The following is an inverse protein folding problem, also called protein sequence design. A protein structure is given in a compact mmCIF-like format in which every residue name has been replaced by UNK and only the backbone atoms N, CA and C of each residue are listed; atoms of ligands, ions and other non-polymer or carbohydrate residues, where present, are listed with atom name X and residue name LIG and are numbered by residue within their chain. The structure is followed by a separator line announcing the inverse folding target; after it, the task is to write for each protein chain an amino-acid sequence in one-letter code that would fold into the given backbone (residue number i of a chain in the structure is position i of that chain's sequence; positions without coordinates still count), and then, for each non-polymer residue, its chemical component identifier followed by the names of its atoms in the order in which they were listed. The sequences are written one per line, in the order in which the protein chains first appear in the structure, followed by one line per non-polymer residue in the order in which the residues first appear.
data_IF_084753377772
#
_entry.id   IF_084753377772
#
_cell.length_a   1.000
_cell.length_b   1.000
_cell.length_c   1.000
_cell.angle_alpha   90.00
_cell.angle_beta   90.00
_cell.angle_gamma   90.00
#
_symmetry.space_group_name_H-M   'P 1'
#
loop_
_entity.id
_entity.type
_entity.pdbx_description
1 polymer ?
#
# COMPACT_ATOMS: atom_id res chain seq x y z
N UNK A 1 -20.39 15.64 -7.89
CA UNK A 1 -19.91 15.52 -6.68
C UNK A 1 -19.07 14.07 -7.14
N UNK A 2 -17.86 14.03 -6.77
CA UNK A 2 -17.10 12.57 -6.66
C UNK A 2 -17.77 11.53 -6.04
N UNK A 3 -18.08 10.98 -6.26
CA UNK A 3 -18.61 9.74 -5.66
C UNK A 3 -16.95 9.00 -4.98
N UNK A 4 -17.64 8.86 -3.34
CA UNK A 4 -16.89 8.70 -2.67
C UNK A 4 -16.12 7.22 -2.47
N UNK A 5 -15.16 6.73 -3.10
CA UNK A 5 -14.42 5.56 -2.88
C UNK A 5 -15.02 4.48 -1.31
N UNK A 6 -15.91 3.90 -1.40
CA UNK A 6 -16.42 3.18 -0.53
C UNK A 6 -15.70 1.74 -0.40
N UNK A 7 -14.53 1.14 0.26
CA UNK A 7 -14.26 -0.56 0.30
C UNK A 7 -15.00 -1.59 0.50
N UNK A 8 -15.38 -2.26 0.08
CA UNK A 8 -16.54 -3.65 -0.29
C UNK A 8 -15.05 -4.84 0.37
N UNK A 9 -13.87 -4.57 0.11
CA UNK A 9 -13.04 -5.66 0.71
C UNK A 9 -13.12 -6.41 1.58
N UNK A 10 -13.36 -7.74 2.49
CA UNK A 10 -13.28 -8.38 3.55
C UNK A 10 -11.93 -8.61 4.03
N UNK A 11 -11.04 -8.82 3.58
CA UNK A 11 -9.84 -9.11 3.38
C UNK A 11 -8.36 -8.22 2.99
N UNK A 12 -7.51 -7.88 3.81
CA UNK A 12 -6.24 -7.47 3.73
C UNK A 12 -4.80 -8.02 3.59
N UNK A 13 -4.39 -8.41 2.78
CA UNK A 13 -3.01 -8.93 2.53
C UNK A 13 -2.26 -8.01 4.14
N UNK A 14 -1.34 -9.02 4.29
CA UNK A 14 0.02 -8.50 5.19
C UNK A 14 1.13 -8.69 4.22
N UNK A 15 2.24 -7.75 4.69
CA UNK A 15 3.32 -7.75 3.67
C UNK A 15 4.09 -8.78 3.87
N UNK A 16 4.77 -9.34 3.45
CA UNK A 16 5.91 -10.75 4.16
C UNK A 16 7.31 -9.94 4.46
N UNK A 17 7.04 -8.65 3.17
CA UNK A 17 8.08 -8.19 3.79
C UNK A 17 7.93 -6.34 3.00
N UNK A 18 8.99 -5.30 3.50
CA UNK A 18 8.39 -4.16 3.10
C UNK A 18 10.18 -3.27 3.22
N UNK A 19 10.16 -2.64 2.57
CA UNK A 19 11.36 -1.49 2.63
C UNK A 19 11.12 -0.29 1.95
N UNK A 20 11.85 1.18 2.61
CA UNK A 20 12.12 2.43 1.48
C UNK A 20 13.30 2.33 0.86
N UNK A 21 12.60 3.13 -0.64
CA UNK A 21 13.85 3.44 -1.59
C UNK A 21 13.28 4.53 -2.25
N UNK A 22 13.96 4.86 -2.86
CA UNK A 22 14.21 6.14 -3.10
C UNK A 22 13.81 6.11 -4.81
N UNK A 23 12.88 6.55 -5.59
CA UNK A 23 12.39 6.03 -7.10
C UNK A 23 12.35 7.58 -7.80
N UNK A 24 13.30 7.89 -8.77
CA UNK A 24 13.15 9.84 -9.14
C UNK A 24 13.19 10.71 -8.31
N UNK A 25 13.94 10.22 -7.11
CA UNK A 25 13.87 11.38 -5.54
C UNK A 25 12.84 11.31 -4.91
N UNK A 26 11.28 10.44 -5.41
CA UNK A 26 10.24 10.47 -4.64
C UNK A 26 10.39 8.88 -3.58
N UNK A 27 10.33 9.47 -2.10
CA UNK A 27 10.31 8.33 -1.29
C UNK A 27 9.06 7.35 -1.78
N UNK A 28 9.69 6.03 -1.95
CA UNK A 28 8.73 4.87 -2.50
C UNK A 28 8.83 3.51 -1.07
N UNK A 29 7.61 3.10 -0.61
CA UNK A 29 7.41 2.26 -0.03
C UNK A 29 7.29 0.87 -0.59
N UNK A 30 8.58 0.04 -0.82
CA UNK A 30 8.19 -1.09 -1.42
C UNK A 30 7.65 -2.40 -0.61
N UNK A 31 6.85 -3.54 -1.05
CA UNK A 31 5.83 -4.07 -0.60
C UNK A 31 5.71 -5.36 -1.08
N UNK A 32 6.45 -6.78 -0.55
CA UNK A 32 6.13 -8.19 -1.24
C UNK A 32 4.90 -8.54 -0.78
N UNK A 33 4.41 -9.21 -1.34
CA UNK A 33 3.20 -9.89 -1.12
C UNK A 33 2.89 -10.84 -2.15
N UNK A 34 3.64 -11.88 -1.84
CA UNK A 34 3.70 -13.00 -2.73
C UNK A 34 2.55 -13.53 -3.78
N UNK A 35 1.20 -13.62 -2.44
CA UNK A 35 -0.19 -14.22 -3.47
C UNK A 35 -0.69 -13.21 -4.75
N UNK A 36 -0.09 -12.11 -4.56
CA UNK A 36 -0.63 -10.88 -6.05
C UNK A 36 0.19 -10.85 -7.15
N UNK A 37 0.37 -11.71 -7.77
CA UNK A 37 1.07 -12.29 -9.26
C UNK A 37 0.20 -11.59 -10.25
N UNK A 38 -1.30 -11.89 -9.68
CA UNK A 38 -2.21 -11.86 -11.06
C UNK A 38 -2.22 -10.01 -10.76
N UNK A 39 -2.14 -9.60 -9.43
CA UNK A 39 -2.53 -7.94 -8.85
C UNK A 39 -1.38 -7.67 -9.65
N UNK A 40 -0.38 -7.33 -9.41
CA UNK A 40 0.94 -6.69 -9.74
C UNK A 40 0.96 -6.54 -11.20
N UNK A 41 0.37 -7.41 -11.78
CA UNK A 41 0.57 -7.36 -13.65
C UNK A 41 -0.09 -5.84 -13.96
N UNK A 42 -1.31 -5.62 -13.12
CA UNK A 42 -2.24 -4.44 -13.62
C UNK A 42 -1.64 -2.84 -13.33
N UNK A 43 -2.77 -2.62 -14.09
CA UNK A 43 -2.25 -1.07 -14.06
C UNK A 43 -3.12 -0.31 -12.94
N UNK A 44 -2.21 0.76 -12.07
CA UNK A 44 -2.98 1.41 -11.16
C UNK A 44 -3.57 2.58 -11.52
N UNK A 45 -3.70 3.08 -12.74
CA UNK A 45 -4.13 4.19 -13.44
C UNK A 45 -5.55 4.59 -13.28
N UNK A 46 -5.73 5.41 -12.76
CA UNK A 46 -7.52 5.67 -12.48
C UNK A 46 -7.83 4.71 -11.37
N UNK A 47 -7.22 4.20 -10.35
CA UNK A 47 -7.68 3.01 -9.24
C UNK A 47 -8.07 4.41 -8.34
N UNK A 48 -8.93 4.00 -7.25
CA UNK A 48 -9.83 4.26 -6.39
C UNK A 48 -8.69 3.71 -5.28
N UNK A 49 -8.34 4.78 -3.95
CA UNK A 49 -7.69 4.36 -3.02
C UNK A 49 -7.95 5.00 -2.02
N UNK A 50 -8.01 4.47 -0.40
CA UNK A 50 -8.62 5.19 0.58
C UNK A 50 -7.69 4.76 1.81
N UNK A 51 -7.20 4.89 2.79
CA UNK A 51 -6.70 5.22 3.62
C UNK A 51 -7.70 4.61 5.23
N UNK A 52 -7.81 3.14 5.71
CA UNK A 52 -8.45 3.84 6.82
C UNK A 52 -7.58 3.36 8.07
N UNK A 53 -8.36 3.61 9.15
CA UNK A 53 -7.38 2.85 10.78
C UNK A 53 -8.78 1.94 10.94
N UNK A 54 -8.09 0.70 11.49
CA UNK A 54 -8.92 -0.30 12.48
C UNK A 54 -8.16 -0.17 13.79
N UNK A 55 -9.18 0.11 14.33
CA UNK A 55 -8.83 0.14 15.83
C UNK A 55 -8.57 -0.77 16.81
N UNK A 56 -9.09 -2.39 16.50
CA UNK A 56 -9.64 -3.25 16.81
C UNK A 56 -7.91 -3.90 17.15
N UNK A 57 -7.69 -3.50 15.61
CA UNK A 57 -6.50 -4.49 14.86
C UNK A 57 -4.88 -3.17 15.43
N UNK A 58 -5.34 -2.10 15.78
CA UNK A 58 -3.85 -0.68 15.34
C UNK A 58 -3.55 -1.20 14.64
N UNK A 59 -4.27 -0.86 13.30
CA UNK A 59 -3.96 -1.25 11.77
C UNK A 59 -4.07 0.15 10.88
N UNK A 60 -3.48 0.60 10.21
CA UNK A 60 -3.75 1.44 9.01
C UNK A 60 -3.95 0.37 8.18
N UNK A 61 -4.76 0.00 7.05
CA UNK A 61 -5.48 -0.08 5.75
C UNK A 61 -5.37 0.61 4.63
N UNK A 62 -4.03 0.38 3.84
CA UNK A 62 -4.67 0.72 2.24
C UNK A 62 -5.58 -0.15 1.44
N UNK A 63 -6.08 0.30 1.63
CA UNK A 63 -7.55 -0.05 0.63
C UNK A 63 -7.37 0.27 -1.37
N UNK A 64 -7.74 -0.77 -2.12
CA UNK A 64 -7.55 0.33 -3.76
C UNK A 64 -8.58 -0.61 -4.36
N UNK A 65 -8.96 -0.05 -5.56
CA UNK A 65 -9.78 -0.40 -6.49
C UNK A 65 -9.57 -0.16 -7.72
N UNK A 66 -8.55 -0.84 -8.32
CA UNK A 66 -8.21 -1.13 -10.01
C UNK A 66 -9.52 -0.62 -10.96
N UNK A 67 -9.12 -0.33 -12.42
CA UNK A 67 -10.35 -0.17 -12.89
C UNK A 67 -10.82 -0.88 -13.35
N UNK A 68 -10.56 -2.03 -13.76
CA UNK A 68 -11.11 -3.24 -13.85
C UNK A 68 -12.28 -4.36 -12.60
N UNK A 69 -12.01 -3.45 -11.56
CA UNK A 69 -13.26 -3.57 -10.49
C UNK A 69 -12.59 -4.56 -9.37
N UNK A 70 -11.22 -4.74 -9.90
CA UNK A 70 -10.50 -5.68 -8.30
C UNK A 70 -10.28 -4.36 -7.75
N UNK A 71 -10.60 -5.88 -6.42
CA UNK A 71 -10.66 -4.84 -4.99
C UNK A 71 -9.46 -5.54 -4.17
N UNK A 72 -8.65 -4.68 -3.57
CA UNK A 72 -7.38 -5.27 -2.41
C UNK A 72 -7.03 -4.09 -1.38
N UNK A 73 -6.89 -4.90 -0.38
CA UNK A 73 -6.47 -4.24 0.63
C UNK A 73 -4.70 -4.58 1.35
N UNK A 74 -4.18 -3.55 2.13
CA UNK A 74 -3.09 -3.72 2.51
C UNK A 74 -3.32 -3.69 3.79
N UNK A 75 -2.96 -4.33 4.76
CA UNK A 75 -2.94 -4.12 6.47
C UNK A 75 -1.54 -4.25 6.41
N UNK A 76 -1.00 -3.02 7.48
CA UNK A 76 -0.26 -2.51 8.37
C UNK A 76 -0.25 -2.42 9.58
N UNK A 77 -0.58 -3.82 10.50
CA UNK A 77 -0.35 -3.67 11.80
C UNK A 77 0.23 -3.13 12.11
N UNK A 78 0.13 -2.79 13.59
CA UNK A 78 1.58 -1.78 14.51
C UNK A 78 2.82 -2.26 14.50
N UNK A 79 2.35 -3.72 15.61
CA UNK A 79 4.03 -4.67 15.97
C UNK A 79 4.56 -5.10 15.15
N UNK A 80 4.23 -4.74 13.20
CA UNK A 80 4.58 -5.31 12.20
C UNK A 80 5.16 -4.13 11.39
N UNK A 81 4.01 -3.95 9.78
CA UNK A 81 4.48 -3.75 8.59
C UNK A 81 3.86 -2.02 9.11
N UNK A 82 3.27 -1.70 10.42
CA UNK A 82 2.92 -0.41 10.77
C UNK A 82 4.43 0.29 11.28
N UNK A 83 5.50 -0.38 11.24
CA UNK A 83 6.92 0.33 11.55
C UNK A 83 7.24 0.79 10.55
N UNK A 84 7.38 0.70 9.10
CA UNK A 84 7.37 0.97 8.05
C UNK A 84 6.45 2.63 8.31
N UNK A 85 5.24 2.77 8.14
CA UNK A 85 4.63 3.70 8.37
C UNK A 85 4.92 4.70 9.91
N UNK A 86 5.77 4.26 10.69
CA UNK A 86 6.45 5.23 11.75
C UNK A 86 7.80 5.94 11.13
N UNK A 87 7.82 5.37 10.01
CA UNK A 87 9.14 6.24 9.41
C UNK A 87 8.80 7.78 9.00
N UNK A 88 10.29 8.14 8.93
CA UNK A 88 9.46 9.75 8.50
C UNK A 88 9.09 10.32 7.94
N UNK A 89 9.98 9.28 6.48
CA UNK A 89 9.34 9.13 5.34
C UNK A 89 7.44 9.12 4.84
N UNK A 90 6.98 8.18 6.03
CA UNK A 90 5.49 8.03 5.49
C UNK A 90 4.48 9.46 6.12
N UNK A 91 5.77 10.77 6.73
CA UNK A 91 4.62 11.69 7.04
C UNK A 91 4.54 12.35 5.67
N UNK A 92 5.23 12.55 4.93
CA UNK A 92 4.97 13.25 3.44
C UNK A 92 4.42 12.70 2.39
N UNK A 93 4.03 12.99 1.43
CA UNK A 93 3.98 12.36 0.17
C UNK A 93 4.71 11.27 0.07
N UNK A 94 4.03 10.17 -0.38
CA UNK A 94 5.01 9.11 -0.42
C UNK A 94 4.58 7.85 -1.37
N UNK A 95 5.39 7.19 -2.05
CA UNK A 95 4.92 6.15 -2.96
C UNK A 95 4.77 4.59 -2.30
N UNK A 96 3.70 3.75 -2.81
CA UNK A 96 3.65 2.31 -2.52
C UNK A 96 4.29 1.54 -4.07
N UNK A 97 4.84 0.76 -3.61
CA UNK A 97 4.86 -0.17 -4.56
C UNK A 97 4.95 -1.66 -3.95
N UNK A 98 4.08 -2.75 -5.02
CA UNK A 98 3.83 -3.64 -4.60
C UNK A 98 4.42 -4.75 -5.76
N UNK A 99 4.87 -5.55 -5.58
CA UNK A 99 5.69 -6.79 -6.00
C UNK A 99 5.48 -8.15 -5.47
N UNK A 100 4.88 -9.63 -6.21
CA UNK A 100 4.70 -10.85 -5.83
C UNK A 100 6.37 -11.38 -5.34
N UNK A 101 7.34 -10.79 -6.18
CA UNK A 101 8.41 -11.98 -6.04
C UNK A 101 9.56 -10.97 -5.17
N UNK A 102 10.82 -11.45 -4.45
CA UNK A 102 11.35 -10.78 -3.22
C UNK A 102 12.36 -9.42 -3.89
N UNK A 103 11.90 -8.79 -3.40
CA UNK A 103 12.15 -7.15 -3.19
C UNK A 103 13.57 -6.98 -3.68
N UNK A 104 14.92 -7.34 -3.35
CA UNK A 104 16.19 -7.27 -3.47
C UNK A 104 16.55 -8.33 -5.25
N UNK A 105 15.62 -8.67 -5.67
CA UNK A 105 15.52 -9.10 -7.03
C UNK A 105 14.59 -8.72 -8.38
N UNK A 106 14.05 -7.41 -7.74
CA UNK A 106 13.10 -6.82 -9.04
C UNK A 106 14.15 -6.27 -9.98
N UNK A 107 14.36 -6.93 -11.28
CA UNK A 107 14.39 -6.08 -12.39
C UNK A 107 13.35 -5.50 -13.30
N UNK A 108 13.95 -4.62 -14.31
CA UNK A 108 13.08 -3.67 -15.47
C UNK A 108 12.13 -4.64 -15.66
N UNK A 109 11.98 -6.08 -16.23
CA UNK A 109 10.55 -6.42 -16.56
C UNK A 109 9.75 -7.17 -15.31
N UNK A 110 10.23 -6.77 -13.89
CA UNK A 110 9.30 -7.30 -12.86
C UNK A 110 7.83 -6.88 -12.72
N UNK A 111 6.84 -7.85 -13.20
CA UNK A 111 5.40 -6.68 -12.82
C UNK A 111 5.45 -6.56 -11.41
N UNK A 112 4.99 -4.88 -11.20
CA UNK A 112 5.19 -4.60 -9.78
C UNK A 112 3.81 -3.25 -10.07
N UNK A 113 3.07 -2.80 -8.83
CA UNK A 113 1.95 -1.99 -8.95
C UNK A 113 1.95 -1.04 -7.94
N UNK A 114 2.25 -0.26 -8.64
CA UNK A 114 3.08 1.47 -8.21
C UNK A 114 1.39 2.17 -7.85
N UNK A 115 1.13 2.90 -6.69
CA UNK A 115 0.62 3.84 -6.54
C UNK A 115 1.60 5.03 -5.84
N UNK A 116 1.64 5.90 -7.01
CA UNK A 116 2.11 7.41 -6.66
C UNK A 116 1.18 8.10 -6.01
N UNK A 117 1.90 9.40 -5.13
CA UNK A 117 1.63 10.72 -4.55
C UNK A 117 0.47 10.36 -3.63
N UNK A 118 0.81 9.20 -2.46
CA UNK A 118 -0.14 8.83 -1.52
C UNK A 118 0.19 10.24 -0.25
N UNK A 119 -0.98 9.97 0.47
CA UNK A 119 -0.50 10.74 1.74
C UNK A 119 -1.78 10.00 2.63
N UNK A 120 -0.97 9.17 3.80
CA UNK A 120 -1.71 9.01 5.40
C UNK A 120 -1.61 9.57 5.71
N UNK A 121 -2.90 10.13 5.93
CA UNK A 121 -3.46 10.96 7.27
C UNK A 121 -3.86 10.34 8.65
N UNK A 122 -2.79 10.35 9.45
CA UNK A 122 -2.57 9.63 10.86
C UNK A 122 -3.84 9.97 11.55
N UNK A 123 -4.78 8.60 12.14
CA UNK A 123 -5.66 8.82 13.12
C UNK A 123 -4.82 9.67 14.78
N UNK A 124 -5.92 10.23 14.82
CA UNK A 124 -5.13 10.79 16.21
C UNK A 124 -5.30 9.68 17.59
N UNK A 125 -5.77 8.31 17.17
CA UNK A 125 -5.68 7.49 18.69
C UNK A 125 -4.99 6.44 17.96
N UNK A 126 -4.41 6.76 16.96
CA UNK A 126 -3.30 5.27 16.32
C UNK A 126 -2.12 5.91 17.38
N UNK A 127 -1.61 6.91 17.77
CA UNK A 127 -0.75 7.44 18.71
C UNK A 127 0.91 6.95 17.93
N UNK A 128 0.89 7.12 16.88
CA UNK A 128 2.04 6.48 16.19
C UNK A 128 1.81 6.51 14.58
#
# INVERSE_FOLDING_TARGET
MAERYVPRVKEAAIPEDGSWAKLAGKEVLMLQVPDWEDVVRRSSAGARRVWLYDRREDAYIFCFRLKDGTERAVAFAKDHGGRLLTDERAYGFFSILIASGDLGKLGSDTPMLLFQDLYLKRHPQADW
#
